data_IF_001081621889
#
_entry.id   IF_001081621889
#
_cell.length_a   1.000
_cell.length_b   1.000
_cell.length_c   1.000
_cell.angle_alpha   90.00
_cell.angle_beta   90.00
_cell.angle_gamma   90.00
#
_symmetry.space_group_name_H-M   'P 1'
#
loop_
_entity.id
_entity.type
_entity.pdbx_description
1 polymer ?
#
# COMPACT_ATOMS: atom_id res chain seq x y z
N UNK A 1 -11.28 -6.12 -11.11
CA UNK A 1 -10.73 -5.95 -9.73
C UNK A 1 -11.09 -4.64 -9.49
N UNK A 2 -10.66 -3.31 -10.17
CA UNK A 2 -11.04 -2.25 -9.93
C UNK A 2 -12.34 -1.86 -9.45
N UNK A 3 -13.17 -1.76 -10.24
CA UNK A 3 -14.75 -1.85 -10.10
C UNK A 3 -15.71 -2.58 -8.84
N UNK A 4 -15.04 -4.09 -8.66
CA UNK A 4 -15.12 -4.40 -7.50
C UNK A 4 -14.77 -4.00 -5.90
N UNK A 5 -13.38 -3.00 -6.04
CA UNK A 5 -12.84 -1.88 -5.12
C UNK A 5 -13.76 -1.03 -4.60
N UNK A 6 -14.21 -0.03 -5.75
CA UNK A 6 -15.51 0.67 -5.89
C UNK A 6 -16.63 0.19 -5.11
N UNK A 7 -17.36 -0.89 -5.50
CA UNK A 7 -18.31 -1.66 -4.48
C UNK A 7 -18.47 -1.98 -3.27
N UNK A 8 -16.98 -1.78 -2.82
CA UNK A 8 -16.98 -2.01 -1.36
C UNK A 8 -16.76 -0.76 -0.47
N UNK A 9 -16.25 0.12 -1.17
CA UNK A 9 -16.37 1.91 -0.27
C UNK A 9 -15.50 1.96 -0.30
N UNK A 10 -13.99 1.37 -0.63
CA UNK A 10 -12.62 2.08 -0.53
C UNK A 10 -12.51 3.85 -0.99
N UNK A 11 -11.58 4.16 0.18
CA UNK A 11 -11.71 5.65 -0.66
C UNK A 11 -10.70 5.96 -1.87
N UNK A 12 -10.23 5.34 -2.30
CA UNK A 12 -9.19 5.27 -3.67
C UNK A 12 -8.19 3.82 -3.61
N UNK A 13 -7.63 3.69 -4.55
CA UNK A 13 -6.84 2.86 -4.91
C UNK A 13 -5.47 3.07 -5.69
N UNK A 14 -4.59 2.32 -5.43
CA UNK A 14 -3.09 2.51 -5.32
C UNK A 14 -2.30 1.35 -6.34
N UNK A 15 -2.00 2.43 -7.62
CA UNK A 15 -1.04 1.22 -8.47
C UNK A 15 0.22 1.28 -8.40
N UNK A 16 1.08 0.55 -9.25
CA UNK A 16 2.77 0.46 -9.64
C UNK A 16 3.14 1.13 -8.59
N UNK A 17 3.04 0.16 -7.04
CA UNK A 17 3.80 0.16 -5.90
C UNK A 17 4.38 -1.53 -5.99
N UNK A 18 4.77 -1.39 -4.77
CA UNK A 18 5.75 -2.87 -4.70
C UNK A 18 4.60 -4.32 -5.01
N UNK A 19 3.48 -3.93 -4.23
CA UNK A 19 2.33 -5.50 -4.69
C UNK A 19 1.68 -5.25 -5.91
N UNK A 20 2.06 -4.26 -7.17
CA UNK A 20 1.69 -4.15 -8.34
C UNK A 20 3.07 -4.94 -9.05
N UNK A 21 3.97 -5.28 -8.39
CA UNK A 21 5.32 -5.82 -9.06
C UNK A 21 5.34 -4.69 -10.24
N UNK A 22 5.99 -3.43 -9.58
CA UNK A 22 6.27 -1.81 -10.39
C UNK A 22 7.22 -2.28 -10.95
N UNK A 23 8.50 -2.92 -10.29
CA UNK A 23 9.83 -2.96 -10.61
C UNK A 23 10.29 -4.05 -11.76
N UNK A 24 9.14 -4.97 -11.71
CA UNK A 24 9.32 -6.00 -12.90
C UNK A 24 8.57 -5.37 -14.43
N UNK A 25 7.76 -4.76 -14.19
CA UNK A 25 7.12 -3.88 -15.59
C UNK A 25 8.09 -2.74 -16.34
N UNK A 26 7.77 -3.03 -17.66
CA UNK A 26 8.15 -2.35 -18.48
C UNK A 26 7.42 -1.17 -18.64
N UNK A 27 8.17 0.49 -19.04
CA UNK A 27 7.52 2.08 -18.74
C UNK A 27 5.93 1.66 -19.52
N UNK A 28 6.09 0.67 -20.76
CA UNK A 28 4.97 0.05 -21.42
C UNK A 28 3.94 -0.01 -20.83
N UNK A 29 4.17 -1.20 -20.59
CA UNK A 29 3.24 -1.73 -19.34
C UNK A 29 2.31 -1.08 -18.09
N UNK A 30 3.66 -0.24 -17.81
CA UNK A 30 3.02 0.83 -16.75
C UNK A 30 2.21 2.11 -17.27
N UNK A 31 2.18 2.31 -18.67
CA UNK A 31 1.26 3.29 -19.23
C UNK A 31 -0.29 2.61 -19.15
N UNK A 32 0.24 0.95 -19.86
CA UNK A 32 -1.39 0.28 -20.49
C UNK A 32 -1.78 0.47 -18.67
N UNK A 33 -1.30 -0.01 -17.71
CA UNK A 33 -1.81 -0.53 -16.33
C UNK A 33 -2.85 0.73 -15.87
N UNK A 34 -1.90 1.78 -16.29
CA UNK A 34 -2.15 3.65 -15.80
C UNK A 34 -3.87 3.90 -16.49
N UNK A 35 -3.70 3.75 -17.72
CA UNK A 35 -4.49 4.03 -18.59
C UNK A 35 -5.75 3.40 -18.05
N UNK A 36 -5.80 1.97 -18.13
CA UNK A 36 -6.76 0.94 -17.31
C UNK A 36 -7.26 1.25 -15.67
N UNK A 37 -6.72 1.38 -15.30
CA UNK A 37 -6.73 1.55 -14.29
C UNK A 37 -7.45 3.14 -13.33
N UNK A 38 -7.14 3.88 -14.63
CA UNK A 38 -7.95 5.14 -14.35
C UNK A 38 -9.68 5.32 -15.30
N UNK A 39 -9.50 4.45 -16.36
CA UNK A 39 -10.85 4.20 -16.70
C UNK A 39 -11.46 3.42 -15.78
N UNK A 40 -11.49 2.81 -15.03
CA UNK A 40 -11.69 1.64 -14.51
C UNK A 40 -12.22 2.27 -13.02
N UNK A 41 -11.37 3.51 -12.68
CA UNK A 41 -11.53 3.93 -11.18
C UNK A 41 -12.96 5.08 -11.15
N UNK A 42 -12.93 5.64 -12.66
CA UNK A 42 -13.70 6.45 -12.46
C UNK A 42 -13.40 7.85 -11.83
N UNK A 43 -14.57 8.13 -11.19
CA UNK A 43 -14.31 9.31 -9.77
C UNK A 43 -13.74 8.48 -8.86
N UNK A 44 -13.45 7.29 -8.65
CA UNK A 44 -12.31 6.85 -7.38
C UNK A 44 -10.75 7.46 -7.43
N UNK A 45 -10.27 8.17 -6.57
CA UNK A 45 -8.71 8.68 -6.46
C UNK A 45 -7.88 7.43 -6.62
N UNK A 46 -7.41 7.71 -7.81
CA UNK A 46 -6.12 7.11 -8.12
C UNK A 46 -4.63 7.21 -7.74
N UNK A 47 -3.55 6.48 -7.15
CA UNK A 47 -2.60 6.88 -6.35
C UNK A 47 -1.56 6.21 -7.55
N UNK A 48 -0.54 6.97 -7.55
CA UNK A 48 0.54 6.45 -8.21
C UNK A 48 1.67 6.36 -7.92
N UNK A 49 2.59 5.24 -7.86
CA UNK A 49 3.40 4.68 -7.42
C UNK A 49 4.97 4.89 -8.43
N UNK A 50 5.49 5.93 -8.49
CA UNK A 50 6.43 6.39 -9.43
C UNK A 50 7.93 6.54 -9.04
N UNK A 51 7.97 5.47 -7.51
CA UNK A 51 9.72 5.68 -7.12
C UNK A 51 10.42 4.77 -8.35
N UNK A 52 11.44 5.14 -8.16
CA UNK A 52 13.10 4.98 -9.15
C UNK A 52 14.28 5.39 -8.28
N UNK A 53 15.29 4.95 -8.64
CA UNK A 53 16.58 4.71 -7.99
C UNK A 53 17.17 6.02 -8.70
N UNK A 54 16.88 6.45 -9.89
CA UNK A 54 17.56 7.63 -10.36
C UNK A 54 16.66 8.81 -10.28
N UNK A 55 16.77 9.78 -9.81
CA UNK A 55 15.64 11.10 -9.34
C UNK A 55 15.08 11.50 -10.70
N UNK A 56 15.75 11.81 -11.98
CA UNK A 56 15.15 11.99 -13.05
C UNK A 56 14.09 10.96 -13.76
N UNK A 57 14.28 9.89 -13.75
CA UNK A 57 13.66 8.95 -13.91
C UNK A 57 12.33 8.89 -12.80
N UNK A 58 11.93 8.96 -11.71
CA UNK A 58 11.20 9.10 -10.75
C UNK A 58 10.32 10.31 -11.13
N UNK A 59 10.46 11.43 -11.82
CA UNK A 59 10.23 12.78 -12.41
C UNK A 59 9.35 12.50 -13.87
N UNK A 60 10.30 11.58 -14.10
CA UNK A 60 9.51 11.24 -15.70
C UNK A 60 8.32 10.40 -15.38
N UNK A 61 8.40 9.46 -14.51
CA UNK A 61 7.45 8.37 -14.13
C UNK A 61 6.07 9.17 -13.48
N UNK A 62 6.66 9.73 -12.96
CA UNK A 62 5.51 11.56 -12.39
C UNK A 62 4.82 12.22 -13.15
N UNK A 63 5.59 12.50 -14.30
CA UNK A 63 5.26 13.33 -15.33
C UNK A 63 3.78 12.64 -15.95
N UNK A 64 4.38 11.22 -16.74
CA UNK A 64 3.93 9.90 -17.32
C UNK A 64 2.38 10.00 -16.54
N UNK A 65 1.97 9.55 -15.21
CA UNK A 65 1.20 9.53 -13.86
C UNK A 65 0.46 10.96 -14.11
N UNK A 66 0.93 12.19 -14.14
CA UNK A 66 -0.26 13.35 -13.83
C UNK A 66 -0.78 13.63 -15.30
N UNK A 67 0.02 12.93 -16.66
CA UNK A 67 -1.08 12.99 -18.24
C UNK A 67 -1.85 11.85 -17.89
N UNK A 68 -1.57 10.89 -17.17
CA UNK A 68 -2.95 9.68 -17.31
C UNK A 68 -3.76 9.96 -16.16
N UNK A 69 -3.85 10.87 -15.62
CA UNK A 69 -4.85 11.47 -15.06
C UNK A 69 -4.80 10.53 -13.20
N UNK A 70 -3.68 10.66 -12.56
CA UNK A 70 -3.39 10.36 -11.33
C UNK A 70 -3.93 11.28 -10.62
N UNK A 71 -4.34 10.70 -9.23
CA UNK A 71 -4.84 11.89 -8.54
C UNK A 71 -3.59 12.29 -7.19
N UNK A 72 -2.76 11.35 -6.86
CA UNK A 72 -1.63 11.68 -5.88
C UNK A 72 -0.47 10.87 -7.18
N UNK A 73 0.53 10.99 -6.40
CA UNK A 73 2.22 10.35 -6.24
C UNK A 73 2.45 9.57 -4.94
N UNK A 74 2.54 8.30 -5.26
CA UNK A 74 3.58 7.53 -4.00
C UNK A 74 5.03 7.32 -4.51
N UNK A 75 5.87 7.71 -3.30
CA UNK A 75 7.39 8.08 -3.60
C UNK A 75 7.53 7.47 -2.67
N UNK A 76 9.16 6.75 -2.96
CA UNK A 76 9.66 6.68 -1.51
C UNK A 76 11.47 6.77 -2.22
N UNK A 77 12.35 6.82 -1.34
CA UNK A 77 13.80 6.45 -1.52
C UNK A 77 13.99 5.03 -2.07
N UNK A 78 15.78 5.10 -2.65
CA UNK A 78 16.01 3.68 -2.85
C UNK A 78 17.03 3.52 -2.05
N UNK A 79 17.95 2.19 -2.17
CA UNK A 79 19.22 1.89 -1.23
C UNK A 79 19.60 2.19 -2.04
N UNK A 80 21.44 3.53 -1.92
CA UNK A 80 22.63 3.48 -2.40
C UNK A 80 23.68 3.26 -1.52
N UNK A 81 24.62 2.61 -2.47
CA UNK A 81 25.91 2.09 -1.33
C UNK A 81 26.19 2.92 -0.26
N UNK A 82 26.25 4.20 -0.35
CA UNK A 82 26.77 4.88 0.66
C UNK A 82 25.17 5.45 1.49
N UNK A 83 24.87 5.47 2.58
CA UNK A 83 24.07 6.53 3.26
C UNK A 83 23.82 7.30 3.52
N UNK A 84 22.80 8.41 3.38
CA UNK A 84 23.55 9.92 2.75
C UNK A 84 21.95 10.28 3.19
N UNK A 85 21.36 10.49 4.20
CA UNK A 85 20.43 11.40 4.33
C UNK A 85 20.00 12.71 3.86
N UNK A 86 21.68 13.83 3.66
CA UNK A 86 21.26 14.55 2.77
C UNK A 86 20.75 14.40 1.17
N UNK A 87 21.22 13.40 0.63
CA UNK A 87 21.00 12.97 -0.68
C UNK A 87 19.61 12.25 -0.57
N UNK A 88 19.09 11.63 0.34
CA UNK A 88 17.89 11.40 0.56
C UNK A 88 16.75 12.39 0.19
N UNK A 89 17.06 13.30 1.34
CA UNK A 89 16.09 15.02 1.16
C UNK A 89 16.49 15.25 -0.14
N UNK A 90 17.71 15.67 -0.99
CA UNK A 90 18.07 16.07 -1.91
C UNK A 90 16.94 15.68 -3.11
N UNK A 91 16.74 14.05 -3.47
CA UNK A 91 16.30 12.99 -4.28
C UNK A 91 14.89 13.47 -3.81
N UNK A 92 14.08 13.28 -2.64
CA UNK A 92 12.30 13.51 -2.78
C UNK A 92 12.30 14.97 -3.15
N UNK A 93 12.77 15.64 -2.35
CA UNK A 93 12.21 17.14 -2.68
C UNK A 93 12.22 17.57 -3.99
N UNK A 94 13.48 17.01 -4.51
CA UNK A 94 13.27 17.18 -6.34
C UNK A 94 12.52 16.77 -7.06
N UNK A 95 11.91 15.52 -6.42
CA UNK A 95 10.49 15.30 -7.20
C UNK A 95 9.25 15.82 -6.27
N UNK A 96 9.18 16.33 -4.98
CA UNK A 96 8.04 17.19 -4.63
C UNK A 96 8.22 17.95 -5.54
N UNK A 97 8.99 19.16 -5.77
CA UNK A 97 9.18 20.41 -7.16
C UNK A 97 8.48 20.06 -7.91
N UNK A 98 9.15 18.72 -8.97
CA UNK A 98 8.60 18.57 -10.12
C UNK A 98 6.93 18.12 -10.38
N UNK A 99 6.21 18.23 -9.25
CA UNK A 99 5.44 17.31 -9.07
C UNK A 99 4.23 18.30 -8.65
N UNK A 100 2.73 18.57 -9.90
CA UNK A 100 1.55 19.33 -9.73
C UNK A 100 1.12 18.50 -8.65
N UNK A 101 0.96 17.40 -8.33
CA UNK A 101 -0.02 16.75 -7.43
C UNK A 101 0.52 16.07 -6.02
N UNK A 102 -0.07 16.10 -5.66
CA UNK A 102 -0.34 15.49 -3.91
C UNK A 102 1.09 14.56 -3.97
N UNK A 103 1.94 14.68 -2.89
CA UNK A 103 2.69 13.18 -2.66
C UNK A 103 2.50 12.69 -1.36
N UNK A 104 2.41 11.43 -1.58
CA UNK A 104 2.41 10.47 -0.60
C UNK A 104 4.05 9.85 -0.36
N UNK A 105 4.15 10.66 0.73
CA UNK A 105 5.64 9.96 1.75
C UNK A 105 5.92 8.50 2.05
N UNK A 106 6.07 7.32 1.11
CA UNK A 106 6.26 6.14 1.94
C UNK A 106 7.86 5.79 2.22
N UNK A 107 7.35 5.67 3.41
CA UNK A 107 8.44 4.78 4.60
C UNK A 107 8.40 3.52 4.68
N UNK A 108 9.37 2.58 3.72
CA UNK A 108 9.17 1.17 3.45
C UNK A 108 10.93 0.42 3.68
N UNK A 109 11.52 0.84 4.52
CA UNK A 109 12.77 -0.09 4.44
C UNK A 109 12.81 -1.17 4.00
N UNK A 110 11.66 -1.57 4.10
CA UNK A 110 12.01 -3.45 4.14
C UNK A 110 12.04 -4.13 2.33
N UNK A 111 11.42 -3.03 1.88
CA UNK A 111 11.36 -3.17 0.19
C UNK A 111 12.83 -2.12 -0.45
N UNK A 112 13.01 -1.14 0.41
CA UNK A 112 13.70 0.21 -0.20
C UNK A 112 14.97 -0.31 0.19
N UNK A 113 15.68 -0.93 1.32
CA UNK A 113 16.49 -0.68 2.27
C UNK A 113 17.17 0.19 3.02
N UNK A 114 16.35 1.24 2.61
CA UNK A 114 16.42 3.24 3.22
C UNK A 114 15.74 2.94 4.60
N UNK A 115 16.40 3.53 5.42
CA UNK A 115 15.64 3.84 6.65
C UNK A 115 15.86 5.45 6.72
N UNK A 116 14.89 6.24 6.90
CA UNK A 116 14.54 7.98 7.23
C UNK A 116 14.57 7.78 8.89
N UNK A 117 15.30 8.70 9.03
CA UNK A 117 14.68 8.90 10.79
C UNK A 117 13.98 10.04 10.84
N UNK A 118 13.83 10.01 11.79
CA UNK A 118 12.46 11.09 12.08
C UNK A 118 12.69 12.26 11.74
N UNK A 119 13.90 12.77 12.38
CA UNK A 119 14.78 14.33 11.88
C UNK A 119 14.43 14.29 10.16
N UNK A 120 14.75 13.50 9.74
CA UNK A 120 14.60 13.79 7.85
C UNK A 120 13.51 13.79 7.61
N UNK A 121 12.28 12.42 8.05
CA UNK A 121 10.75 13.05 7.61
C UNK A 121 10.08 14.18 8.36
N UNK A 122 10.54 14.41 9.14
CA UNK A 122 10.30 15.88 9.60
C UNK A 122 10.94 17.00 9.17
N UNK A 123 12.25 16.90 8.56
CA UNK A 123 12.75 17.92 7.92
C UNK A 123 11.81 18.41 6.34
N UNK A 124 11.72 17.19 5.71
CA UNK A 124 10.80 17.22 4.39
C UNK A 124 9.36 17.69 4.45
N UNK A 125 8.53 17.03 5.87
CA UNK A 125 7.58 17.33 5.62
C UNK A 125 7.55 19.40 5.78
N UNK A 126 7.92 19.78 6.58
CA UNK A 126 8.38 21.29 7.08
C UNK A 126 8.78 21.90 5.25
N UNK A 127 9.53 21.45 4.65
CA UNK A 127 10.03 21.85 3.30
C UNK A 127 9.36 21.56 2.77
N UNK A 128 8.09 20.30 2.14
CA UNK A 128 7.80 20.16 1.22
C UNK A 128 6.51 20.16 1.31
N UNK A 129 5.30 21.41 0.97
CA UNK A 129 4.39 21.46 1.02
C UNK A 129 3.37 20.65 -0.04
N UNK A 130 3.59 20.02 -0.66
CA UNK A 130 2.78 19.14 -0.92
C UNK A 130 3.10 17.83 -0.76
N UNK A 131 3.42 17.07 -0.20
CA UNK A 131 3.87 16.05 1.08
C UNK A 131 1.93 16.35 1.77
N UNK A 132 1.21 15.26 1.16
CA UNK A 132 0.25 15.40 1.71
C UNK A 132 -0.26 14.19 2.84
N UNK A 133 0.91 13.02 2.60
CA UNK A 133 0.45 12.07 3.35
C UNK A 133 1.81 11.74 3.50
N UNK A 134 1.90 10.60 4.63
CA UNK A 134 2.85 9.58 4.92
C UNK A 134 1.99 8.41 4.59
N UNK A 135 3.01 7.48 4.49
CA UNK A 135 2.46 5.79 4.04
C UNK A 135 3.77 5.07 5.37
N UNK A 136 3.50 5.18 6.33
CA UNK A 136 4.17 4.40 7.59
C UNK A 136 4.73 3.06 7.25
N UNK A 137 5.33 2.27 6.69
CA UNK A 137 5.53 0.78 7.06
C UNK A 137 6.98 0.42 7.73
N UNK A 138 7.73 1.80 7.84
CA UNK A 138 9.41 0.97 8.80
C UNK A 138 9.03 0.41 9.98
N UNK A 139 9.55 -0.44 10.21
CA UNK A 139 9.20 -1.04 11.85
C UNK A 139 10.27 -0.30 13.33
N UNK A 140 9.58 0.06 14.30
CA UNK A 140 8.43 -0.59 15.18
C UNK A 140 7.67 0.57 14.48
N UNK A 141 6.25 0.40 13.33
CA UNK A 141 5.38 0.88 13.34
C UNK A 141 4.44 1.81 13.66
N UNK A 142 3.91 0.89 15.35
CA UNK A 142 3.30 1.89 16.20
C UNK A 142 3.90 2.99 16.32
N UNK A 143 5.26 2.91 17.33
CA UNK A 143 6.32 4.38 17.72
C UNK A 143 6.38 5.39 16.53
N UNK A 144 6.95 4.36 15.65
CA UNK A 144 7.41 5.36 14.08
C UNK A 144 6.11 6.88 13.95
N UNK A 145 4.38 6.18 13.92
CA UNK A 145 3.52 6.67 14.19
C UNK A 145 3.28 7.56 15.08
N UNK A 146 3.32 7.14 16.79
CA UNK A 146 3.64 7.98 17.89
C UNK A 146 4.05 9.08 17.28
N UNK A 147 5.73 8.57 17.06
CA UNK A 147 6.51 9.89 17.11
C UNK A 147 6.45 10.91 15.60
N UNK A 148 5.58 10.89 14.95
CA UNK A 148 5.25 11.31 13.78
C UNK A 148 4.42 12.79 14.04
N UNK A 149 3.33 11.83 15.27
CA UNK A 149 1.85 12.72 15.90
C UNK A 149 2.71 13.62 16.60
N UNK A 150 4.11 13.47 16.97
CA UNK A 150 4.85 14.61 18.23
C UNK A 150 5.00 15.90 17.24
N UNK A 151 5.04 15.86 16.06
CA UNK A 151 5.35 17.03 15.23
C UNK A 151 4.89 17.47 13.73
N UNK A 152 3.43 16.56 13.71
CA UNK A 152 3.01 17.08 12.71
C UNK A 152 1.32 16.25 12.47
N UNK A 153 0.30 16.74 12.12
CA UNK A 153 -1.05 16.73 12.17
C UNK A 153 -1.05 15.86 10.55
N UNK A 154 0.22 15.19 10.02
CA UNK A 154 -0.37 14.93 8.63
C UNK A 154 -0.99 13.20 8.56
N UNK A 155 -2.02 13.31 7.43
CA UNK A 155 -2.77 12.11 7.18
C UNK A 155 -1.25 11.06 7.42
N UNK A 156 -1.81 9.95 8.11
CA UNK A 156 -0.49 8.57 8.33
C UNK A 156 -1.73 7.13 8.07
N UNK A 157 -0.92 6.74 6.77
CA UNK A 157 -1.50 5.36 6.39
C UNK A 157 -0.75 4.00 6.76
N UNK A 158 -1.27 3.35 6.73
CA UNK A 158 -0.60 2.08 7.51
C UNK A 158 -0.22 0.88 6.27
N UNK A 159 0.82 0.19 5.98
CA UNK A 159 1.03 -0.63 5.12
C UNK A 159 0.94 -1.90 5.95
N UNK A 160 2.45 -2.83 5.30
CA UNK A 160 2.17 -4.06 5.35
C UNK A 160 1.10 -5.09 5.17
N UNK A 161 0.18 -5.25 4.71
CA UNK A 161 -0.84 -5.77 4.59
C UNK A 161 -1.95 -6.25 5.94
N UNK A 162 -1.77 -4.71 6.48
CA UNK A 162 -2.41 -4.75 7.89
C UNK A 162 -1.64 -5.17 9.14
N UNK A 163 -0.44 -6.17 9.06
CA UNK A 163 -0.02 -7.02 9.90
C UNK A 163 -0.19 -6.47 11.53
N UNK A 164 0.40 -4.86 11.51
CA UNK A 164 0.19 -4.45 12.92
C UNK A 164 -0.70 -3.49 12.70
N UNK A 165 -1.67 -3.53 12.10
CA UNK A 165 -3.22 -2.41 11.91
C UNK A 165 -3.48 -1.98 13.14
N UNK A 166 -4.24 -2.68 13.58
CA UNK A 166 -5.10 -2.16 14.75
C UNK A 166 -4.05 -1.50 16.09
N UNK A 167 -2.92 -1.72 16.54
CA UNK A 167 -1.93 -1.13 17.35
C UNK A 167 -1.24 0.05 16.20
N UNK A 168 -0.99 -0.05 14.79
CA UNK A 168 -1.13 1.54 14.22
C UNK A 168 -2.12 2.57 14.30
N UNK A 169 -3.70 1.69 13.90
CA UNK A 169 -4.47 2.98 13.82
C UNK A 169 -4.57 3.50 15.63
N UNK A 170 -4.31 2.87 16.79
CA UNK A 170 -4.04 3.01 18.34
C UNK A 170 -3.48 3.96 18.52
N UNK A 171 -2.06 3.84 17.41
CA UNK A 171 -1.25 4.96 17.57
C UNK A 171 -1.20 6.18 17.03
N UNK A 172 -2.18 6.51 16.28
CA UNK A 172 -2.40 7.70 15.79
C UNK A 172 -2.86 7.59 13.99
N UNK A 173 -2.83 6.50 13.35
CA UNK A 173 -2.57 6.18 12.00
C UNK A 173 -3.76 6.21 12.10
N UNK A 174 -4.51 6.74 10.45
CA UNK A 174 -5.61 7.38 9.97
C UNK A 174 -6.28 6.28 8.60
N UNK A 175 -5.44 5.20 8.42
CA UNK A 175 -6.10 4.25 8.03
C UNK A 175 -5.03 3.39 6.86
N UNK A 176 -5.62 2.97 6.37
CA UNK A 176 -4.58 1.73 5.86
C UNK A 176 -4.32 2.23 3.90
N UNK A 177 -2.97 1.85 3.68
CA UNK A 177 -2.93 1.96 1.87
C UNK A 177 -1.85 0.91 1.81
N UNK A 178 -2.48 -0.73 2.01
CA UNK A 178 -1.89 -1.89 1.30
C UNK A 178 -2.59 -2.78 0.97
N UNK A 179 -2.35 -3.89 0.23
CA UNK A 179 -2.80 -4.36 -0.07
C UNK A 179 -3.32 -5.86 0.50
N UNK A 180 -4.05 -6.19 1.38
CA UNK A 180 -4.63 -7.22 1.91
C UNK A 180 -5.90 -7.98 0.96
N UNK A 181 -5.93 -9.07 0.75
CA UNK A 181 -6.89 -9.82 -0.29
C UNK A 181 -8.38 -9.73 0.24
N UNK A 182 -8.53 -9.54 1.38
CA UNK A 182 -9.78 -9.12 1.84
C UNK A 182 -9.95 -7.19 2.33
N UNK A 183 -9.81 -6.67 1.37
CA UNK A 183 -9.92 -4.73 2.03
C UNK A 183 -11.16 -4.69 2.43
N UNK A 184 -12.51 -5.22 2.14
CA UNK A 184 -13.62 -5.20 3.21
C UNK A 184 -13.45 -5.37 5.05
N UNK A 185 -12.26 -6.13 5.14
CA UNK A 185 -12.09 -6.33 6.65
C UNK A 185 -11.11 -4.99 7.00
N UNK A 186 -10.19 -4.16 5.45
CA UNK A 186 -9.16 -2.64 6.34
C UNK A 186 -10.80 -1.61 6.02
N UNK A 187 -12.02 -1.70 5.40
CA UNK A 187 -12.89 -1.10 5.49
C UNK A 187 -14.01 -0.89 6.87
N UNK A 188 -13.82 -1.94 7.33
CA UNK A 188 -15.00 -2.50 8.68
C UNK A 188 -14.17 -2.16 9.69
N UNK A 189 -12.85 -2.21 9.64
CA UNK A 189 -11.33 -2.13 10.60
C UNK A 189 -11.38 -0.43 11.00
N UNK A 190 -11.57 0.50 9.68
CA UNK A 190 -11.40 1.83 9.81
C UNK A 190 -12.74 2.03 10.35
N UNK A 191 -13.84 1.61 9.72
CA UNK A 191 -15.07 2.52 10.19
C UNK A 191 -15.17 2.32 11.74
N UNK A 192 -14.45 1.10 12.52
CA UNK A 192 -14.90 0.56 13.52
C UNK A 192 -13.77 1.80 13.92
N UNK A 193 -12.57 2.04 13.81
CA UNK A 193 -11.76 3.15 14.58
C UNK A 193 -12.23 4.39 14.77
N UNK A 194 -13.12 4.98 13.55
CA UNK A 194 -13.96 6.29 13.07
C UNK A 194 -14.77 6.59 14.18
N UNK A 195 -15.66 5.49 14.09
CA UNK A 195 -16.53 4.79 15.15
C UNK A 195 -16.50 4.78 16.65
N UNK A 196 -14.70 4.74 16.85
CA UNK A 196 -14.39 4.61 18.26
C UNK A 196 -14.75 3.43 19.03
N UNK A 197 -15.52 2.43 18.08
CA UNK A 197 -15.38 1.09 18.57
C UNK A 197 -14.26 0.04 18.74
N UNK A 198 -13.90 0.66 19.74
CA UNK A 198 -12.65 -0.27 19.95
C UNK A 198 -12.61 -1.91 19.75
N UNK A 199 -14.09 -2.88 20.52
CA UNK A 199 -14.20 -3.43 20.72
C UNK A 199 -14.07 -4.43 19.61
N UNK A 200 -14.79 -3.94 18.44
CA UNK A 200 -14.90 -4.10 16.89
C UNK A 200 -13.59 -4.41 16.47
N UNK A 201 -13.05 -3.06 16.12
CA UNK A 201 -11.42 -2.89 15.78
C UNK A 201 -10.43 -4.45 16.17
N UNK A 202 -10.56 -4.76 17.05
CA UNK A 202 -9.75 -6.16 18.05
C UNK A 202 -10.30 -6.95 17.50
N UNK A 203 -11.88 -6.98 17.48
CA UNK A 203 -12.39 -8.57 17.39
C UNK A 203 -11.98 -8.99 16.02
N UNK A 204 -12.14 -7.73 14.85
CA UNK A 204 -11.88 -7.87 13.45
C UNK A 204 -10.59 -8.23 13.29
N UNK A 205 -9.53 -7.66 13.71
CA UNK A 205 -7.77 -8.11 13.89
C UNK A 205 -8.02 -9.18 14.00
N UNK A 206 -7.97 -9.44 15.11
CA UNK A 206 -7.94 -10.92 16.13
C UNK A 206 -8.59 -11.77 14.67
N UNK A 207 -9.82 -11.88 14.49
CA UNK A 207 -10.46 -12.85 13.44
C UNK A 207 -9.59 -12.86 12.41
N UNK A 208 -8.85 -12.29 11.61
CA UNK A 208 -8.23 -12.12 10.39
C UNK A 208 -7.21 -12.09 10.16
N UNK A 209 -6.27 -12.10 11.34
CA UNK A 209 -4.46 -11.57 11.58
C UNK A 209 -4.33 -13.12 10.83
N UNK A 210 -4.75 -14.29 10.97
CA UNK A 210 -4.21 -15.26 10.58
C UNK A 210 -3.90 -15.47 9.06
N UNK A 211 -5.20 -14.85 8.36
CA UNK A 211 -4.89 -14.66 6.99
C UNK A 211 -3.79 -13.36 6.95
N UNK A 212 -3.54 -12.30 7.30
CA UNK A 212 -2.72 -10.94 7.18
C UNK A 212 -1.46 -11.86 7.38
N UNK A 213 -1.20 -12.93 8.50
CA UNK A 213 0.03 -13.36 8.57
C UNK A 213 0.66 -14.05 7.25
N UNK A 214 -0.44 -14.71 6.58
CA UNK A 214 0.39 -15.73 5.82
C UNK A 214 0.57 -15.35 4.37
N UNK A 215 -0.45 -14.10 4.09
CA UNK A 215 0.41 -13.18 2.80
C UNK A 215 1.42 -12.51 3.00
N UNK A 216 1.93 -12.36 4.00
CA UNK A 216 3.15 -12.04 4.39
C UNK A 216 4.32 -12.57 3.40
N UNK A 217 4.85 -14.36 3.82
CA UNK A 217 6.03 -14.67 3.70
C UNK A 217 5.70 -14.92 2.08
N UNK A 218 4.62 -15.56 1.56
CA UNK A 218 4.55 -15.63 -0.15
C UNK A 218 4.11 -14.39 -1.23
N UNK A 219 3.81 -13.11 -0.01
CA UNK A 219 3.19 -11.83 -0.72
C UNK A 219 2.47 -12.27 -1.88
N UNK A 220 2.62 -11.71 -3.01
CA UNK A 220 1.93 -11.07 -4.12
C UNK A 220 1.69 -12.57 -5.52
N UNK A 221 2.35 -13.65 -4.67
CA UNK A 221 1.59 -15.32 -5.03
C UNK A 221 0.30 -15.20 -3.70
N UNK A 222 0.84 -15.31 -2.98
CA UNK A 222 -0.42 -15.21 -2.39
C UNK A 222 -2.16 -14.46 -2.54
N UNK A 223 -2.18 -13.27 -2.75
CA UNK A 223 -2.70 -12.06 -3.15
C UNK A 223 -3.20 -12.33 -4.39
N UNK A 224 -2.66 -12.82 -5.58
CA UNK A 224 -2.95 -13.61 -6.40
C UNK A 224 -3.97 -14.50 -6.59
N UNK A 225 -3.45 -15.47 -5.63
CA UNK A 225 -4.30 -16.76 -5.78
C UNK A 225 -5.73 -16.66 -4.70
N UNK A 226 -5.31 -15.33 -3.70
CA UNK A 226 -7.08 -15.09 -3.41
C UNK A 226 -7.44 -14.52 -4.16
N UNK A 227 -7.42 -13.94 -4.91
CA UNK A 227 -8.22 -13.13 -6.42
C UNK A 227 -8.81 -13.96 -6.80
N UNK A 228 -7.89 -14.68 -7.45
CA UNK A 228 -8.81 -16.09 -8.32
C UNK A 228 -9.28 -16.51 -7.78
N UNK A 229 -9.21 -17.29 -6.72
CA UNK A 229 -10.64 -17.82 -6.23
C UNK A 229 -11.52 -16.95 -5.89
N UNK A 230 -11.26 -15.44 -5.68
CA UNK A 230 -12.64 -14.56 -5.20
C UNK A 230 -13.38 -14.43 -6.66
N UNK A 231 -12.64 -14.69 -8.05
CA UNK A 231 -12.84 -14.49 -9.20
C UNK A 231 -12.50 -13.42 -9.97
N UNK A 232 -12.02 -12.28 -8.82
CA UNK A 232 -11.45 -11.31 -9.70
C UNK A 232 -10.60 -11.12 -10.26
N UNK A 233 -9.82 -12.02 -10.81
CA UNK A 233 -8.76 -12.19 -11.61
C UNK A 233 -8.60 -13.83 -12.22
N UNK A 234 -8.30 -14.10 -13.76
CA UNK A 234 -8.40 -15.12 -14.05
C UNK A 234 -6.78 -16.20 -13.88
N UNK A 235 -5.84 -15.63 -13.63
CA UNK A 235 -4.93 -16.25 -13.49
C UNK A 235 -4.13 -15.71 -12.09
N UNK A 236 -3.66 -16.56 -11.45
CA UNK A 236 -2.47 -16.08 -10.20
C UNK A 236 -0.73 -16.01 -10.62
N UNK A 237 -0.59 -15.48 -12.12
CA UNK A 237 0.56 -15.65 -12.65
C UNK A 237 0.98 -14.60 -11.74
N UNK A 238 2.31 -14.72 -11.23
CA UNK A 238 3.73 -13.55 -10.51
C UNK A 238 4.28 -13.68 -11.76
N UNK A 239 4.88 -12.31 -11.85
CA UNK A 239 5.74 -11.30 -12.90
C UNK A 239 7.25 -12.17 -12.36
N UNK A 240 8.24 -12.86 -13.43
CA UNK A 240 9.19 -13.09 -13.03
C UNK A 240 10.56 -11.95 -12.48
N UNK A 241 11.56 -12.22 -11.65
CA UNK A 241 11.66 -13.69 -11.13
C UNK A 241 11.23 -13.87 -9.66
N UNK A 242 9.95 -13.58 -9.64
CA UNK A 242 9.27 -13.91 -8.38
C UNK A 242 8.96 -15.53 -8.08
N UNK A 243 8.65 -16.38 -7.67
CA UNK A 243 8.27 -17.48 -7.72
C UNK A 243 6.92 -17.59 -7.29
N UNK A 244 6.05 -17.80 -7.72
CA UNK A 244 4.57 -19.07 -8.13
C UNK A 244 4.45 -19.67 -6.75
N UNK A 245 3.19 -19.52 -6.38
CA UNK A 245 3.05 -20.30 -4.76
C UNK A 245 2.65 -21.69 -5.13
N UNK A 246 3.92 -22.02 -4.17
CA UNK A 246 3.83 -23.79 -3.88
C UNK A 246 2.56 -24.17 -3.96
N UNK A 247 2.37 -25.61 -3.84
CA UNK A 247 1.27 -26.52 -3.79
C UNK A 247 1.00 -26.60 -2.28
N UNK A 248 1.65 -26.88 -1.15
CA UNK A 248 2.08 -27.07 -0.25
C UNK A 248 1.32 -25.43 0.41
N UNK A 249 1.82 -24.19 -0.17
CA UNK A 249 0.98 -22.94 0.64
C UNK A 249 0.27 -22.73 -0.16
N UNK A 250 -0.45 -23.44 -1.02
CA UNK A 250 -2.32 -23.24 -2.08
C UNK A 250 -2.72 -24.18 -0.72
N UNK A 251 -2.33 -25.19 -0.54
CA UNK A 251 -3.01 -26.06 -0.13
C UNK A 251 -3.02 -25.31 1.57
N UNK A 252 -2.42 -24.71 2.52
CA UNK A 252 -2.07 -24.08 3.77
C UNK A 252 -3.11 -23.11 3.21
N UNK A 253 -3.43 -22.25 2.28
CA UNK A 253 -4.45 -21.08 1.97
C UNK A 253 -5.78 -21.89 2.10
N UNK A 254 -6.14 -22.87 1.42
CA UNK A 254 -7.33 -23.40 1.04
C UNK A 254 -7.65 -23.60 2.94
N UNK A 255 -7.02 -24.27 3.54
CA UNK A 255 -7.78 -24.77 4.96
C UNK A 255 -7.88 -23.40 5.88
N UNK A 256 -6.73 -22.32 5.75
CA UNK A 256 -7.20 -20.75 6.48
C UNK A 256 -8.24 -20.71 6.15
N UNK A 257 -8.50 -20.12 5.22
CA UNK A 257 -9.42 -19.64 4.04
C UNK A 257 -11.16 -20.32 4.88
N UNK A 258 -11.03 -22.20 4.69
CA UNK A 258 -12.17 -22.77 5.26
C UNK A 258 -12.03 -21.97 6.68
N UNK A 259 -10.96 -22.25 7.22
CA UNK A 259 -11.33 -22.04 9.27
C UNK A 259 -12.21 -20.12 8.99
N UNK A 260 -11.55 -19.67 8.35
CA UNK A 260 -12.13 -18.37 8.55
C UNK A 260 -13.20 -17.99 7.88
N UNK A 261 -13.28 -18.38 7.17
CA UNK A 261 -15.24 -18.09 6.16
C UNK A 261 -15.49 -19.12 5.90
N UNK A 262 -15.66 -20.19 7.12
CA UNK A 262 -16.36 -21.74 6.86
C UNK A 262 -17.51 -21.42 6.31
N UNK A 263 -18.68 -20.77 6.32
CA UNK A 263 -19.90 -20.89 5.27
C UNK A 263 -20.00 -19.73 4.62
N UNK A 264 -19.27 -18.72 4.39
CA UNK A 264 -18.95 -17.37 3.43
C UNK A 264 -18.74 -17.50 1.95
N UNK A 265 -19.58 -17.43 1.17
CA UNK A 265 -19.11 -17.37 -0.18
C UNK A 265 -18.01 -16.14 -0.01
N UNK A 266 -16.75 -16.17 -0.51
CA UNK A 266 -15.75 -15.45 -1.02
C UNK A 266 -15.52 -14.60 -2.33
N UNK A 267 -16.53 -15.11 -2.76
CA UNK A 267 -16.54 -14.72 -4.52
C UNK A 267 -17.25 -13.29 -4.11
N UNK A 268 -17.92 -13.39 -3.20
CA UNK A 268 -19.10 -12.11 -2.62
C UNK A 268 -18.39 -11.25 -2.27
N UNK A 269 -18.86 -10.05 -2.17
CA UNK A 269 -18.40 -8.93 -1.26
C UNK A 269 -18.51 -9.63 0.35
N UNK A 270 -17.54 -9.60 1.51
CA UNK A 270 -17.99 -9.80 2.86
C UNK A 270 -18.27 -8.58 3.56
N UNK A 271 -19.44 -9.05 4.61
CA UNK A 271 -19.72 -8.21 5.46
C UNK A 271 -19.00 -8.47 7.22
N UNK A 272 -17.87 -7.94 7.34
CA UNK A 272 -17.05 -8.52 8.44
C UNK A 272 -17.56 -8.36 9.43
#
# INVERSE_FOLDING_TARGET
MVMFMRQLGVDGITILGVLGEANRLTDQERSTILDTAIEAAGDLPVVVGTSHSGTRASIELGKMAIKGGASALMVTSHQEPVHNEQRIFEHLSAICEASSLPIVLQDHPGSTGVHMSMPLVQRLLESEQNIACVKQEALPSPQRIAALRTFSDIPILTGLGALYGAFELASGGNGFMTGFAFPEVLVSMHQARTSEDNDRLWSLYQAYLPLIVFEQQPGVAVRKEIFRRRGLIEHNTVRSPAASLSKLAANQLGDLINRVFSVTDITQPLIP
#
